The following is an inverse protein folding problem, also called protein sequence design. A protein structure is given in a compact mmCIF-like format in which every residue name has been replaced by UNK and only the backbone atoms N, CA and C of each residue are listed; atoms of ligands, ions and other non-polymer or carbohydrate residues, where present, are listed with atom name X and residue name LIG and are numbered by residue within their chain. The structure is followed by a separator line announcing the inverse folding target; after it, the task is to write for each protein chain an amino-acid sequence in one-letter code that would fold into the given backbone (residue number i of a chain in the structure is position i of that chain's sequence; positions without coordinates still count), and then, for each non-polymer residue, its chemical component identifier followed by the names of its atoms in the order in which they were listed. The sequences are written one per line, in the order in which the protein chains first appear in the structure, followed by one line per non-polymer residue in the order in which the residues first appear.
data_IF_608845316460
#
_entry.id   IF_608845316460
#
_cell.length_a   1.000
_cell.length_b   1.000
_cell.length_c   1.000
_cell.angle_alpha   90.00
_cell.angle_beta   90.00
_cell.angle_gamma   90.00
#
_symmetry.space_group_name_H-M   'P 1'
#
loop_
_entity.id
_entity.type
_entity.pdbx_description
1 polymer ?
#
# COMPACT_ATOMS: atom_id res chain seq x y z
N UNK A 1 8.83 -5.02 -27.21
CA UNK A 1 8.97 -6.16 -26.02
C UNK A 1 7.37 -6.69 -25.55
N UNK A 2 7.07 -7.68 -25.81
CA UNK A 2 6.10 -8.31 -25.30
C UNK A 2 5.82 -7.69 -23.64
N UNK A 3 4.81 -6.89 -23.36
CA UNK A 3 4.43 -6.58 -22.00
C UNK A 3 4.93 -7.40 -20.70
N UNK A 4 4.99 -7.37 -19.63
CA UNK A 4 5.21 -7.78 -18.70
C UNK A 4 4.45 -8.42 -18.27
N UNK A 5 3.38 -9.52 -18.20
CA UNK A 5 2.06 -9.69 -17.20
C UNK A 5 2.46 -9.57 -16.01
N UNK A 6 1.45 -8.47 -15.19
CA UNK A 6 1.79 -8.38 -14.29
C UNK A 6 0.64 -9.42 -13.10
N UNK A 7 1.47 -9.76 -12.35
CA UNK A 7 0.87 -10.91 -11.32
C UNK A 7 -0.28 -10.51 -10.81
N UNK A 8 -1.49 -11.39 -10.70
CA UNK A 8 -2.63 -11.70 -10.12
C UNK A 8 -2.13 -12.08 -8.69
N UNK A 9 -2.27 -11.00 -7.90
CA UNK A 9 -2.07 -11.77 -6.05
C UNK A 9 -3.40 -11.87 -5.55
N UNK A 10 -3.39 -12.73 -4.18
CA UNK A 10 -5.21 -13.24 -4.01
C UNK A 10 -4.81 -13.32 -2.67
N UNK A 11 -6.03 -12.75 -1.96
CA UNK A 11 -5.67 -12.92 -0.33
C UNK A 11 -7.50 -13.45 0.20
N UNK A 12 -7.91 -13.81 1.00
CA UNK A 12 -9.31 -14.41 1.42
C UNK A 12 -10.30 -13.41 0.66
N UNK A 13 -10.04 -12.04 1.21
CA UNK A 13 -10.88 -11.05 0.63
C UNK A 13 -10.85 -10.14 -0.99
N UNK A 14 -9.69 -10.26 -1.31
CA UNK A 14 -9.21 -9.32 -1.71
C UNK A 14 -8.36 -10.12 -2.81
N UNK A 15 -8.43 -9.36 -4.24
CA UNK A 15 -7.66 -9.73 -5.46
C UNK A 15 -7.41 -8.31 -5.99
N UNK A 16 -5.77 -8.31 -5.84
CA UNK A 16 -4.83 -7.52 -6.36
C UNK A 16 -4.56 -7.83 -7.83
N UNK A 17 -4.59 -6.95 -8.78
CA UNK A 17 -4.87 -6.95 -10.28
C UNK A 17 -3.63 -5.59 -10.64
N UNK A 18 -3.69 -5.44 -11.96
CA UNK A 18 -2.76 -4.57 -12.63
C UNK A 18 -4.06 -2.96 -12.68
N UNK A 19 -3.45 -2.35 -11.97
CA UNK A 19 -3.90 -0.52 -12.57
C UNK A 19 -4.40 -0.66 -13.83
N UNK A 20 -6.11 -0.24 -14.15
CA UNK A 20 -6.78 0.09 -15.54
C UNK A 20 -7.18 1.73 -15.44
N UNK A 21 -7.65 1.84 -16.60
CA UNK A 21 -8.12 3.49 -17.12
C UNK A 21 -9.47 3.47 -16.41
N UNK A 22 -10.18 2.89 -15.85
CA UNK A 22 -11.12 2.87 -15.29
C UNK A 22 -11.09 2.63 -13.76
N UNK A 23 -10.12 2.97 -12.99
CA UNK A 23 -9.51 2.70 -11.84
C UNK A 23 -9.18 4.65 -11.53
N UNK A 24 -8.99 5.27 -12.76
CA UNK A 24 -8.42 6.65 -12.42
C UNK A 24 -9.64 7.95 -11.54
N UNK A 25 -10.94 7.89 -12.10
CA UNK A 25 -11.43 8.49 -11.58
C UNK A 25 -11.63 8.30 -9.73
N UNK A 26 -11.55 7.16 -9.23
CA UNK A 26 -11.60 6.99 -7.89
C UNK A 26 -10.20 7.50 -7.11
N UNK A 27 -9.40 7.26 -7.96
CA UNK A 27 -7.35 7.63 -7.38
C UNK A 27 -8.16 9.14 -7.87
N UNK A 28 -8.46 10.26 -9.03
CA UNK A 28 -8.40 11.52 -8.84
C UNK A 28 -9.00 12.15 -7.83
N UNK A 29 -10.25 11.40 -7.29
CA UNK A 29 -11.42 11.79 -6.46
C UNK A 29 -10.42 12.14 -4.85
N UNK A 30 -10.12 10.40 -4.55
CA UNK A 30 -8.90 10.16 -3.40
C UNK A 30 -7.80 11.92 -3.72
N UNK A 31 -7.24 11.74 -4.49
CA UNK A 31 -6.02 12.63 -4.34
C UNK A 31 -6.65 13.98 -4.50
N UNK A 32 -7.90 14.03 -5.01
CA UNK A 32 -8.22 15.96 -4.75
C UNK A 32 -8.70 16.41 -3.49
N UNK A 33 -9.01 14.85 -2.47
CA UNK A 33 -9.33 15.40 -1.53
C UNK A 33 -8.60 15.49 -0.68
N UNK A 34 -8.72 16.37 0.74
CA UNK A 34 -7.68 16.62 1.87
C UNK A 34 -7.19 15.46 2.57
N UNK A 35 -7.83 14.02 2.30
CA UNK A 35 -7.26 12.77 2.56
C UNK A 35 -5.63 12.87 2.04
N UNK A 36 -5.86 13.49 0.76
CA UNK A 36 -4.21 12.93 0.16
C UNK A 36 -2.84 14.03 0.91
N UNK A 37 -3.38 14.58 1.87
CA UNK A 37 -2.14 15.56 2.23
C UNK A 37 -1.17 15.38 2.27
N UNK A 38 -1.03 13.85 3.04
CA UNK A 38 0.22 13.47 3.98
C UNK A 38 0.90 12.24 2.50
N UNK A 39 0.20 12.40 1.48
CA UNK A 39 0.78 11.79 -0.15
C UNK A 39 1.21 12.33 -0.96
N UNK A 40 1.59 13.23 -1.02
CA UNK A 40 1.71 14.80 -1.79
C UNK A 40 0.71 15.45 -2.41
N UNK A 41 -0.79 15.43 -1.88
CA UNK A 41 -1.54 16.44 -1.90
C UNK A 41 -2.31 17.06 -1.17
N UNK A 42 -3.52 18.38 -0.89
CA UNK A 42 -4.07 17.73 -2.63
C UNK A 42 -3.85 17.94 -3.76
N UNK A 43 -4.20 16.96 -5.09
CA UNK A 43 -3.46 17.80 -6.71
C UNK A 43 -4.81 17.66 -7.06
N UNK A 44 -4.23 18.65 -8.54
CA UNK A 44 -5.47 18.93 -9.19
C UNK A 44 -5.23 17.72 -10.33
N UNK A 45 -6.27 18.52 -11.77
CA UNK A 45 -6.56 17.33 -12.50
C UNK A 45 -5.72 16.37 -12.93
N UNK A 46 -4.30 17.39 -13.45
CA UNK A 46 -3.65 17.35 -13.98
C UNK A 46 -2.41 16.23 -13.48
N UNK A 47 -1.84 16.81 -12.31
CA UNK A 47 -0.80 16.03 -11.45
C UNK A 47 -1.22 14.84 -10.85
N UNK A 48 -2.87 14.30 -10.61
CA UNK A 48 -3.44 13.53 -10.43
C UNK A 48 -3.46 12.43 -12.09
N UNK A 49 -3.72 12.89 -13.09
CA UNK A 49 -3.31 11.93 -13.92
C UNK A 49 -2.03 11.66 -14.50
N UNK A 50 -0.61 12.74 -14.13
CA UNK A 50 0.18 12.19 -14.02
C UNK A 50 0.86 11.33 -13.11
N UNK A 51 0.47 11.24 -12.14
CA UNK A 51 0.55 10.21 -11.09
C UNK A 51 0.05 9.21 -11.16
N UNK A 52 -0.86 9.15 -11.60
CA UNK A 52 -1.54 7.81 -12.35
C UNK A 52 -1.05 7.28 -13.56
N UNK A 53 -0.74 8.16 -14.40
CA UNK A 53 0.06 7.36 -15.45
C UNK A 53 1.56 7.43 -15.03
N UNK A 54 2.44 7.72 -14.05
CA UNK A 54 3.74 6.73 -13.57
C UNK A 54 3.32 5.41 -12.96
N UNK A 55 2.45 5.58 -11.64
CA UNK A 55 1.92 4.37 -11.63
C UNK A 55 1.63 3.11 -12.51
N UNK A 56 1.39 3.36 -13.57
CA UNK A 56 0.85 2.36 -14.86
C UNK A 56 2.64 2.06 -15.27
N UNK A 57 3.35 3.68 -15.52
CA UNK A 57 4.53 3.36 -16.42
C UNK A 57 5.26 2.70 -15.13
N UNK A 58 5.53 3.08 -14.39
CA UNK A 58 6.43 2.24 -12.98
C UNK A 58 6.97 0.66 -13.20
N UNK A 59 5.54 0.13 -13.66
CA UNK A 59 5.55 -1.52 -13.95
C UNK A 59 6.60 -1.77 -15.24
N UNK A 60 6.39 -0.96 -15.88
CA UNK A 60 7.33 -1.08 -17.56
C UNK A 60 8.81 -1.04 -17.06
N UNK A 61 8.81 0.05 -16.36
CA UNK A 61 10.22 0.73 -15.82
C UNK A 61 10.54 0.08 -15.09
N UNK A 62 10.34 -0.66 -13.56
CA UNK A 62 10.94 -1.65 -12.50
C UNK A 62 10.78 -2.68 -12.85
N UNK A 63 9.41 -3.40 -13.38
CA UNK A 63 9.11 -4.75 -12.90
C UNK A 63 8.31 -4.56 -12.08
N UNK A 64 8.15 -4.14 -11.20
CA UNK A 64 6.93 -4.08 -10.33
C UNK A 64 6.29 -2.55 -10.07
N UNK A 65 5.15 -2.73 -9.11
CA UNK A 65 4.32 -1.28 -8.92
C UNK A 65 3.22 -1.29 -8.08
N UNK A 66 2.28 -0.58 -7.85
CA UNK A 66 1.23 -0.40 -7.41
C UNK A 66 -0.01 -1.71 -7.86
N UNK A 67 -0.93 -2.48 -7.37
CA UNK A 67 -1.45 -3.11 -7.66
C UNK A 67 -2.93 -2.52 -7.29
N UNK A 68 -3.95 -2.34 -8.34
CA UNK A 68 -5.84 -1.91 -7.72
C UNK A 68 -6.00 -3.24 -6.55
N UNK A 69 -6.59 -2.56 -5.60
CA UNK A 69 -6.75 -3.80 -4.32
C UNK A 69 -8.90 -3.99 -4.76
N UNK A 70 -9.17 -5.02 -5.72
CA UNK A 70 -10.73 -5.60 -5.47
C UNK A 70 -10.79 -6.19 -4.38
N UNK A 71 -12.46 -6.08 -4.20
CA UNK A 71 -13.30 -7.18 -3.33
C UNK A 71 -13.30 -8.35 -4.12
N UNK A 72 -13.55 -9.54 -3.79
CA UNK A 72 -13.65 -10.46 -4.44
C UNK A 72 -15.15 -10.81 -4.45
N UNK A 73 -16.05 -10.38 -3.50
CA UNK A 73 -17.54 -10.47 -3.08
C UNK A 73 -18.02 -9.80 -4.41
N UNK A 74 -17.20 -8.49 -4.54
CA UNK A 74 -18.55 -7.36 -5.33
C UNK A 74 -17.67 -6.87 -6.04
N UNK A 75 -16.51 -6.98 -6.74
CA UNK A 75 -15.51 -6.48 -7.39
C UNK A 75 -15.36 -5.61 -7.51
N UNK A 76 -15.30 -4.39 -6.68
CA UNK A 76 -15.39 -2.72 -6.09
C UNK A 76 -13.84 -2.95 -6.01
N UNK A 77 -13.36 -1.90 -6.57
CA UNK A 77 -11.96 -1.49 -6.55
C UNK A 77 -11.84 -0.23 -4.67
N UNK A 78 -11.11 -1.12 -4.13
CA UNK A 78 -11.05 -0.18 -3.11
C UNK A 78 -10.03 0.34 -2.71
N UNK A 79 -9.16 0.35 -3.35
CA UNK A 79 -7.69 0.98 -3.30
C UNK A 79 -6.42 0.91 -3.97
N UNK A 80 -5.47 1.17 -3.71
CA UNK A 80 -4.23 0.53 -4.69
C UNK A 80 -3.35 0.04 -3.11
N UNK A 81 -1.93 -0.55 -3.53
CA UNK A 81 -1.31 -1.45 -2.61
C UNK A 81 0.12 -2.11 -3.36
N UNK A 82 1.67 -1.80 -3.31
CA UNK A 82 2.71 -2.25 -4.26
C UNK A 82 3.77 -1.42 -3.87
N UNK A 83 4.68 -1.85 -4.56
CA UNK A 83 6.23 -0.89 -4.67
C UNK A 83 6.35 0.22 -5.79
N UNK A 84 6.79 0.92 -4.90
CA UNK A 84 7.26 1.87 -5.51
C UNK A 84 8.84 2.69 -5.23
N UNK A 85 9.52 3.31 -6.29
CA UNK A 85 10.67 3.40 -6.29
C UNK A 85 10.92 4.25 -7.51
N UNK A 86 10.42 5.75 -7.25
CA UNK A 86 10.63 6.67 -8.52
C UNK A 86 12.11 7.09 -8.29
N UNK A 87 12.87 7.84 -9.41
CA UNK A 87 14.24 8.48 -8.86
C UNK A 87 14.94 9.47 -7.73
N UNK A 88 14.03 9.94 -7.27
CA UNK A 88 14.09 10.38 -5.94
C UNK A 88 14.38 9.44 -4.84
N UNK A 89 13.63 8.62 -4.68
CA UNK A 89 13.44 7.41 -3.23
C UNK A 89 14.71 6.40 -3.30
N UNK A 90 15.38 7.02 -1.86
CA UNK A 90 16.28 6.20 -1.22
C UNK A 90 16.33 4.94 -1.63
N UNK A 91 15.24 4.34 -1.30
CA UNK A 91 14.94 2.42 -1.15
C UNK A 91 14.08 2.20 -1.79
N UNK A 92 13.58 1.01 -1.76
CA UNK A 92 12.63 0.47 -2.46
C UNK A 92 11.59 0.87 -1.51
N UNK A 93 10.02 1.45 -1.93
CA UNK A 93 8.99 1.96 -0.55
C UNK A 93 7.53 0.55 -0.97
N UNK A 94 7.36 -0.09 -0.30
CA UNK A 94 6.00 -0.64 0.18
C UNK A 94 5.10 0.63 0.46
N UNK A 95 4.42 0.94 -0.18
CA UNK A 95 2.75 1.96 -0.47
C UNK A 95 1.72 1.23 -0.73
N UNK A 96 0.81 1.91 0.28
CA UNK A 96 -0.65 1.55 -0.01
C UNK A 96 -1.50 2.91 0.28
N UNK A 97 -2.50 3.02 -0.61
CA UNK A 97 -3.77 3.95 -0.96
C UNK A 97 -5.05 3.16 -0.41
N UNK A 98 -5.79 3.66 0.40
CA UNK A 98 -7.32 2.58 0.56
C UNK A 98 -8.35 4.41 0.24
N UNK A 99 -9.31 3.83 -0.39
CA UNK A 99 -9.73 5.08 -0.76
C UNK A 99 -10.80 5.60 0.32
N UNK A 100 -11.27 6.66 0.44
CA UNK A 100 -11.60 7.32 1.52
C UNK A 100 -12.69 6.65 2.40
N UNK A 101 -13.84 6.14 1.70
CA UNK A 101 -15.47 5.29 2.35
C UNK A 101 -14.87 4.04 2.56
N UNK A 102 -13.70 3.66 2.36
CA UNK A 102 -13.02 2.19 2.25
C UNK A 102 -12.32 1.90 3.62
N UNK A 103 -12.28 2.78 4.31
CA UNK A 103 -11.12 2.70 5.39
C UNK A 103 -11.32 2.22 6.62
N UNK A 104 -10.49 1.64 7.82
CA UNK A 104 -11.14 0.81 8.99
C UNK A 104 -11.47 -0.92 8.44
N UNK A 105 -11.23 -1.26 7.50
CA UNK A 105 -11.77 -2.75 7.57
C UNK A 105 -10.54 -3.68 7.18
N UNK A 106 -9.66 -3.04 7.39
CA UNK A 106 -8.20 -3.66 7.41
C UNK A 106 -7.66 -4.46 6.15
N UNK A 107 -8.40 -3.91 5.05
CA UNK A 107 -8.38 -4.07 3.43
C UNK A 107 -6.49 -3.48 2.80
N UNK A 108 -5.87 -2.47 3.45
CA UNK A 108 -4.66 -2.13 3.93
C UNK A 108 -3.99 -3.24 4.42
N UNK A 109 -4.14 -3.43 5.34
CA UNK A 109 -3.35 -4.77 6.21
C UNK A 109 -2.90 -6.03 5.47
N UNK A 110 -3.98 -6.19 4.95
CA UNK A 110 -4.32 -7.58 4.16
C UNK A 110 -3.78 -7.80 2.73
N UNK A 111 -3.73 -6.19 1.62
CA UNK A 111 -2.86 -6.14 0.69
C UNK A 111 -1.93 -5.93 0.95
N UNK A 112 -1.49 -5.22 1.96
CA UNK A 112 0.14 -5.27 2.10
C UNK A 112 1.33 -6.16 2.84
N UNK A 113 0.76 -6.78 3.28
CA UNK A 113 0.88 -8.30 3.66
C UNK A 113 1.16 -9.06 2.44
N UNK A 114 0.34 -9.40 1.79
CA UNK A 114 0.14 -10.15 1.06
C UNK A 114 1.34 -9.66 -0.50
N UNK A 115 1.30 -8.35 -0.55
CA UNK A 115 2.50 -7.73 -1.57
C UNK A 115 3.93 -7.61 -0.95
N UNK A 116 3.91 -7.51 0.01
CA UNK A 116 5.13 -7.81 0.94
C UNK A 116 6.05 -9.19 0.49
N UNK A 117 4.76 -10.14 1.12
CA UNK A 117 5.04 -11.58 0.71
C UNK A 117 5.32 -11.77 -0.76
N UNK A 118 4.77 -11.39 -1.74
CA UNK A 118 5.87 -11.43 -2.93
C UNK A 118 6.94 -10.81 -3.43
N UNK A 119 7.21 -9.49 -2.89
CA UNK A 119 8.40 -9.25 -3.13
C UNK A 119 9.63 -9.78 -2.50
N UNK A 120 9.29 -10.58 -1.29
CA UNK A 120 10.03 -10.87 -0.65
C UNK A 120 10.31 -12.41 -1.15
N UNK A 121 9.21 -13.35 -1.90
CA UNK A 121 9.34 -14.44 -2.07
C UNK A 121 9.64 -14.26 -3.35
N UNK A 122 8.82 -13.67 -4.69
CA UNK A 122 8.87 -13.80 -5.57
C UNK A 122 9.97 -13.09 -6.64
N UNK A 123 10.20 -11.81 -5.98
CA UNK A 123 11.16 -10.79 -6.41
C UNK A 123 12.62 -10.72 -5.74
N UNK A 124 12.66 -11.54 -4.14
CA UNK A 124 13.70 -11.63 -3.98
C UNK A 124 14.82 -10.29 -3.17
N UNK A 125 13.35 -9.84 -2.61
CA UNK A 125 13.93 -8.46 -1.85
C UNK A 125 14.17 -9.17 -0.34
N UNK A 126 15.18 -8.56 0.05
CA UNK A 126 15.30 -8.69 1.53
C UNK A 126 14.90 -7.85 2.68
N UNK A 127 14.64 -6.48 2.24
CA UNK A 127 13.91 -5.70 2.95
C UNK A 127 13.49 -3.98 2.24
N UNK A 128 12.29 -3.42 2.72
CA UNK A 128 11.29 -2.63 2.16
C UNK A 128 11.11 -1.44 3.12
N UNK A 129 10.80 -0.22 2.76
CA UNK A 129 10.71 0.72 3.63
C UNK A 129 9.33 0.96 3.51
N UNK A 130 8.54 2.55 4.53
CA UNK A 130 7.57 2.83 3.68
C UNK A 130 7.72 4.46 4.38
N UNK A 131 7.48 5.09 3.40
CA UNK A 131 8.21 6.75 3.72
C UNK A 131 6.42 7.66 4.44
N UNK A 132 6.84 7.70 5.58
CA UNK A 132 5.74 7.86 6.32
C UNK A 132 5.45 9.64 7.29
N UNK A 133 4.51 10.51 6.41
CA UNK A 133 4.22 11.73 7.04
C UNK A 133 4.39 11.89 8.71
N UNK A 134 4.75 12.06 9.56
CA UNK A 134 4.94 12.07 10.98
C UNK A 134 3.21 12.40 11.68
N UNK A 135 2.49 12.81 11.11
CA UNK A 135 1.20 13.36 11.46
C UNK A 135 0.23 12.60 10.89
N UNK A 136 0.69 11.82 9.65
CA UNK A 136 -0.65 10.28 9.17
C UNK A 136 -0.28 9.01 10.68
N UNK A 137 -0.96 9.38 11.52
CA UNK A 137 -0.94 8.20 12.61
C UNK A 137 -1.83 7.00 11.84
N UNK A 138 -2.38 7.12 10.60
CA UNK A 138 -3.23 6.12 10.54
C UNK A 138 -2.14 5.19 9.77
N UNK A 139 -1.70 5.24 8.77
CA UNK A 139 -0.18 4.63 8.36
C UNK A 139 0.93 4.22 9.23
N UNK A 140 0.88 5.58 10.14
CA UNK A 140 2.01 4.61 11.03
C UNK A 140 1.00 3.63 12.16
N UNK A 141 0.47 3.30 12.25
CA UNK A 141 -0.61 2.41 12.81
C UNK A 141 -0.32 1.30 12.43
N UNK A 142 -0.81 1.27 10.47
CA UNK A 142 -0.31 0.18 9.95
C UNK A 142 1.08 -0.75 9.66
N UNK A 143 1.96 0.54 9.83
CA UNK A 143 3.19 -0.10 9.27
C UNK A 143 3.42 -0.61 11.00
N UNK A 144 3.03 -0.12 12.33
CA UNK A 144 3.43 -0.88 13.21
C UNK A 144 3.09 -2.16 13.60
N UNK A 145 1.89 -2.54 12.83
CA UNK A 145 0.89 -3.90 12.76
C UNK A 145 1.61 -4.46 12.04
N UNK A 146 1.94 -3.83 10.82
CA UNK A 146 2.59 -4.87 9.93
C UNK A 146 4.31 -5.40 10.16
N UNK A 147 4.69 -4.90 11.47
CA UNK A 147 5.71 -5.30 12.63
C UNK A 147 7.01 -4.35 11.97
N UNK A 148 6.08 -3.02 11.09
CA UNK A 148 8.07 -2.03 11.04
C UNK A 148 8.02 -1.51 12.29
N UNK A 149 9.16 -0.89 12.16
CA UNK A 149 10.06 -0.15 12.92
C UNK A 149 10.36 1.58 12.40
N UNK A 150 10.63 2.47 13.29
CA UNK A 150 10.55 3.42 12.65
C UNK A 150 12.71 3.65 12.69
N UNK A 151 12.96 3.15 11.40
CA UNK A 151 14.43 3.80 11.12
C UNK A 151 15.05 4.86 11.27
N UNK A 152 15.82 5.58 12.25
CA UNK A 152 15.90 6.70 12.83
C UNK A 152 17.68 7.19 11.69
N UNK A 153 18.13 6.04 10.91
CA UNK A 153 19.57 6.09 10.13
C UNK A 153 18.96 5.70 8.57
N UNK A 154 17.98 5.43 8.37
CA UNK A 154 17.47 5.36 7.25
C UNK A 154 17.58 6.72 6.48
N UNK A 155 17.86 7.16 4.96
CA UNK A 155 17.56 8.41 4.27
C UNK A 155 16.22 8.30 3.83
N UNK A 156 15.56 9.90 4.33
CA UNK A 156 14.66 10.27 4.13
C UNK A 156 14.50 11.04 2.68
N UNK A 157 13.35 10.90 1.73
CA UNK A 157 13.23 11.67 0.18
C UNK A 157 13.13 13.13 0.38
N UNK A 158 13.07 13.95 1.61
CA UNK A 158 13.32 15.33 1.73
C UNK A 158 13.36 15.63 2.41
N UNK A 159 13.46 14.92 3.95
CA UNK A 159 13.77 15.43 5.42
C UNK A 159 12.71 15.49 6.39
N UNK A 160 11.52 15.37 5.65
CA UNK A 160 10.45 15.44 6.43
C UNK A 160 9.66 14.04 6.53
N UNK A 161 9.85 12.89 6.12
CA UNK A 161 9.42 12.12 6.11
C UNK A 161 10.08 11.17 7.31
N UNK A 162 9.16 10.41 7.83
CA UNK A 162 9.73 9.27 9.57
C UNK A 162 9.78 7.63 8.25
N UNK A 163 10.78 7.12 7.74
CA UNK A 163 11.41 5.83 7.43
C UNK A 163 10.44 4.86 8.45
N UNK A 164 9.81 3.76 8.08
CA UNK A 164 9.38 2.98 8.56
C UNK A 164 9.55 1.14 7.85
N UNK A 165 10.81 0.68 8.47
CA UNK A 165 11.61 -0.62 7.67
C UNK A 165 10.90 -1.75 8.00
N UNK A 166 10.29 -2.62 7.06
CA UNK A 166 10.01 -3.61 7.13
C UNK A 166 10.73 -4.55 7.12
N UNK A 167 10.18 -5.58 8.68
CA UNK A 167 11.00 -6.48 9.09
C UNK A 167 11.09 -7.45 7.88
N UNK A 168 12.68 -8.25 8.00
CA UNK A 168 13.08 -9.25 7.00
C UNK A 168 12.26 -10.44 7.18
N UNK A 169 12.33 -11.37 5.88
CA UNK A 169 11.60 -12.62 6.01
C UNK A 169 12.31 -13.36 7.41
N UNK A 170 13.79 -13.69 7.82
CA UNK A 170 13.80 -14.03 9.00
C UNK A 170 13.29 -13.78 9.71
N UNK A 171 12.94 -12.56 10.35
CA UNK A 171 12.50 -12.06 11.64
C UNK A 171 10.80 -12.03 11.35
N UNK A 172 9.96 -12.39 10.09
CA UNK A 172 9.06 -12.42 10.52
C UNK A 172 8.69 -13.79 10.77
N UNK A 173 9.47 -14.65 10.50
CA UNK A 173 9.21 -16.24 10.65
C UNK A 173 9.54 -16.33 12.30
N UNK A 174 9.96 -15.19 12.89
CA UNK A 174 11.05 -15.37 14.61
C UNK A 174 9.55 -15.00 15.32
N UNK A 175 9.10 -13.87 14.95
CA UNK A 175 7.87 -12.74 16.07
C UNK A 175 6.38 -12.12 15.25
N UNK A 176 6.86 -12.32 13.96
CA UNK A 176 5.33 -10.97 13.96
C UNK A 176 4.54 -11.73 12.70
N UNK A 177 5.32 -13.73 12.18
CA UNK A 177 3.73 -13.80 11.27
C UNK A 177 2.49 -14.47 11.78
N UNK A 178 2.65 -14.68 12.58
CA UNK A 178 1.69 -15.32 13.92
C UNK A 178 0.55 -14.14 14.37
N UNK A 179 0.91 -12.99 14.65
CA UNK A 179 0.21 -11.70 15.01
C UNK A 179 -0.45 -10.97 13.93
N UNK A 180 0.61 -10.72 12.75
CA UNK A 180 -0.17 -10.14 11.88
C UNK A 180 -1.34 -11.33 10.46
N UNK A 181 -1.26 -12.48 10.60
CA UNK A 181 -2.03 -13.50 10.23
C UNK A 181 -3.37 -13.51 11.11
N UNK A 182 -3.30 -13.26 12.66
CA UNK A 182 -4.34 -13.21 13.67
C UNK A 182 -4.96 -12.29 13.56
N UNK A 183 -4.27 -10.90 13.06
CA UNK A 183 -5.15 -9.61 13.45
C UNK A 183 -6.05 -9.67 11.80
N UNK A 184 -5.55 -10.02 10.69
CA UNK A 184 -5.85 -10.32 9.56
C UNK A 184 -7.18 -10.73 9.11
N UNK A 185 -7.20 -11.80 10.31
CA UNK A 185 -8.06 -13.62 10.43
C UNK A 185 -9.15 -12.67 11.13
N UNK A 186 -8.99 -11.35 11.98
CA UNK A 186 -10.12 -10.73 13.09
C UNK A 186 -10.96 -9.79 11.80
N UNK A 187 -10.10 -8.82 10.48
CA UNK A 187 -10.72 -8.43 9.79
C UNK A 187 -11.75 -9.27 9.19
N UNK A 188 -11.25 -10.69 8.48
CA UNK A 188 -12.14 -11.67 7.81
C UNK A 188 -13.36 -12.44 8.37
N UNK A 189 -13.34 -12.18 9.68
CA UNK A 189 -14.45 -12.65 10.52
C UNK A 189 -16.00 -12.07 9.96
N UNK A 190 -16.81 -12.64 9.49
CA UNK A 190 -17.91 -12.15 9.29
C UNK A 190 -18.87 -10.84 9.83
N UNK A 191 -18.69 -11.43 11.63
CA UNK A 191 -19.19 -10.66 12.28
C UNK A 191 -18.20 -9.76 12.94
N UNK A 192 -17.33 -9.01 12.41
CA UNK A 192 -16.27 -7.82 12.36
C UNK A 192 -17.19 -6.87 11.99
N UNK A 193 -17.28 -6.31 13.07
CA UNK A 193 -17.83 -4.52 12.42
C UNK A 193 -17.31 -3.36 12.46
N UNK A 194 -16.73 -2.99 11.59
CA UNK A 194 -16.35 -1.66 11.26
C UNK A 194 -16.36 -0.79 12.63
N UNK A 195 -15.40 -0.34 13.58
CA UNK A 195 -16.02 1.04 14.59
C UNK A 195 -16.27 1.93 13.64
N UNK A 196 -17.20 2.79 14.27
CA UNK A 196 -17.16 3.69 12.74
C UNK A 196 -16.41 5.16 13.24
N UNK A 197 -15.75 5.03 11.91
CA UNK A 197 -14.62 6.65 11.92
C UNK A 197 -15.37 7.92 12.15
N UNK A 198 -15.92 8.33 13.41
CA UNK A 198 -16.17 9.82 13.36
C UNK A 198 -15.43 10.54 12.06
N UNK A 199 -16.19 11.12 11.10
CA UNK A 199 -15.75 12.03 10.09
C UNK A 199 -15.94 13.23 10.56
N UNK A 200 -14.92 13.89 11.45
CA UNK A 200 -14.49 15.39 12.14
C UNK A 200 -14.04 15.95 11.01
#
# INVERSE_FOLDING_TARGET
MPGQTIPVLETKRLRLCAPEAQDYPDFKATFASYRSRFMGGPLNAYEAWMLYAAEIGHWEIRGYGMWRIHLKDTGETVGMAGGWFPAKWPEREIAWIIWPDRSGKGFALEATDRVRRHFYHDLGWETAVSYIDPKNLDSIRLAERLGCWKDREAATIDGSDAVYRHPTLDQLKGQTGHGIAMEIAHYQDPLFKPKGFAID
#
